data_IF_981353895368
#
_entry.id   IF_981353895368
#
_cell.length_a   1.000
_cell.length_b   1.000
_cell.length_c   1.000
_cell.angle_alpha   90.00
_cell.angle_beta   90.00
_cell.angle_gamma   90.00
#
_symmetry.space_group_name_H-M   'P 1'
#
loop_
_entity.id
_entity.type
_entity.pdbx_description
1 polymer ?
2 branched ?
3 non-polymer ?
4 water ?
#
# COMPACT_ATOMS: atom_id res chain seq x y z
N UNK A 1 -9.50 13.01 -11.18
CA UNK A 1 -9.78 12.10 -10.04
C UNK A 1 -10.03 10.68 -10.54
N UNK A 2 -9.08 9.79 -10.24
CA UNK A 2 -9.08 8.42 -10.76
C UNK A 2 -10.21 7.61 -10.14
N UNK A 3 -10.68 6.61 -10.86
CA UNK A 3 -11.70 5.71 -10.36
C UNK A 3 -11.08 4.63 -9.46
N UNK A 4 -11.68 4.46 -8.29
CA UNK A 4 -11.31 3.41 -7.37
C UNK A 4 -12.36 2.31 -7.39
N UNK A 5 -11.94 1.04 -7.39
CA UNK A 5 -10.58 0.53 -7.32
C UNK A 5 -9.80 0.82 -8.58
N UNK A 6 -8.51 1.03 -8.41
CA UNK A 6 -7.63 1.49 -9.50
C UNK A 6 -6.49 0.49 -9.62
N UNK A 7 -6.18 0.11 -10.86
CA UNK A 7 -5.01 -0.73 -11.12
C UNK A 7 -3.89 0.04 -11.80
N UNK A 8 -2.74 0.07 -11.12
CA UNK A 8 -1.54 0.65 -11.67
C UNK A 8 -0.57 -0.46 -12.11
N UNK A 9 -0.41 -0.65 -13.43
CA UNK A 9 0.62 -1.57 -13.90
C UNK A 9 2.00 -1.16 -13.45
N UNK A 10 2.80 -2.16 -13.07
CA UNK A 10 4.19 -1.96 -12.73
C UNK A 10 5.04 -2.80 -13.69
N UNK A 11 5.47 -2.19 -14.80
CA UNK A 11 5.98 -3.02 -15.90
C UNK A 11 7.30 -3.69 -15.57
N UNK A 12 7.37 -5.01 -15.67
CA UNK A 12 8.58 -5.71 -15.27
C UNK A 12 8.75 -5.80 -13.76
N UNK A 13 7.65 -5.56 -13.05
CA UNK A 13 7.63 -5.74 -11.60
C UNK A 13 8.35 -4.62 -10.89
N UNK A 14 8.67 -4.86 -9.64
CA UNK A 14 9.39 -3.86 -8.85
C UNK A 14 10.84 -4.25 -8.71
N UNK A 15 11.62 -3.32 -8.20
CA UNK A 15 13.08 -3.44 -8.15
C UNK A 15 13.54 -2.42 -7.12
N UNK A 16 14.64 -2.71 -6.40
CA UNK A 16 15.15 -1.68 -5.50
C UNK A 16 15.39 -0.33 -6.20
N UNK A 17 15.15 0.72 -5.43
CA UNK A 17 15.23 2.12 -5.86
C UNK A 17 14.04 2.58 -6.72
N UNK A 18 13.01 1.76 -6.81
CA UNK A 18 11.75 2.17 -7.38
C UNK A 18 10.83 2.76 -6.31
N UNK A 19 10.31 3.94 -6.62
CA UNK A 19 9.49 4.70 -5.68
C UNK A 19 8.10 4.85 -6.27
N UNK A 20 7.09 4.40 -5.52
CA UNK A 20 5.72 4.46 -5.97
C UNK A 20 5.01 5.48 -5.10
N UNK A 21 4.34 6.43 -5.74
CA UNK A 21 3.72 7.55 -5.02
C UNK A 21 2.22 7.61 -5.28
N UNK A 22 1.45 7.58 -4.19
CA UNK A 22 0.00 7.58 -4.27
C UNK A 22 -0.50 8.85 -3.58
N UNK A 23 -1.24 9.67 -4.31
CA UNK A 23 -1.81 10.87 -3.73
C UNK A 23 -3.31 10.76 -3.74
N UNK A 24 -3.94 11.10 -2.62
CA UNK A 24 -5.38 10.96 -2.52
C UNK A 24 -5.89 11.77 -1.35
N UNK A 25 -7.20 11.74 -1.16
CA UNK A 25 -7.80 12.33 0.03
C UNK A 25 -8.70 11.29 0.67
N UNK A 26 -8.61 11.15 1.99
CA UNK A 26 -9.46 10.20 2.69
C UNK A 26 -10.88 10.73 2.74
N UNK A 27 -11.85 9.89 2.41
CA UNK A 27 -13.26 10.28 2.48
C UNK A 27 -13.62 10.61 3.93
N UNK A 28 -14.64 11.45 4.13
CA UNK A 28 -15.16 11.57 5.49
C UNK A 28 -15.70 10.22 6.00
N UNK A 29 -15.57 9.96 7.30
CA UNK A 29 -16.00 8.64 7.84
C UNK A 29 -15.50 7.43 7.03
N UNK A 30 -14.26 7.50 6.55
CA UNK A 30 -13.59 6.34 6.00
C UNK A 30 -13.58 5.13 6.93
N UNK A 31 -13.67 3.95 6.33
CA UNK A 31 -13.50 2.70 7.04
C UNK A 31 -12.15 2.02 6.76
N UNK A 32 -11.73 2.02 5.49
CA UNK A 32 -10.53 1.29 5.11
C UNK A 32 -9.87 1.88 3.87
N UNK A 33 -8.59 1.58 3.72
CA UNK A 33 -7.88 1.79 2.47
C UNK A 33 -7.03 0.55 2.28
N UNK A 34 -6.79 0.16 1.03
CA UNK A 34 -5.84 -0.91 0.76
C UNK A 34 -5.00 -0.62 -0.46
N UNK A 35 -3.69 -0.83 -0.29
CA UNK A 35 -2.75 -0.96 -1.40
C UNK A 35 -2.33 -2.41 -1.47
N UNK A 36 -2.57 -3.03 -2.63
CA UNK A 36 -2.18 -4.42 -2.86
C UNK A 36 -1.18 -4.51 -4.01
N UNK A 37 0.08 -4.76 -3.67
CA UNK A 37 1.12 -5.08 -4.67
C UNK A 37 1.03 -6.56 -5.03
N UNK A 38 0.67 -6.83 -6.28
CA UNK A 38 0.23 -8.17 -6.69
C UNK A 38 1.24 -8.84 -7.59
N UNK A 39 1.47 -10.13 -7.34
CA UNK A 39 2.13 -11.03 -8.28
C UNK A 39 1.07 -12.01 -8.78
N UNK A 40 0.51 -11.72 -9.96
CA UNK A 40 -0.69 -12.44 -10.42
C UNK A 40 -1.78 -12.31 -9.38
N UNK A 41 -2.35 -13.44 -8.98
CA UNK A 41 -3.36 -13.46 -7.93
C UNK A 41 -2.83 -13.29 -6.50
N UNK A 42 -1.54 -13.52 -6.30
CA UNK A 42 -0.97 -13.38 -4.98
C UNK A 42 -0.83 -11.90 -4.66
N UNK A 43 -0.91 -11.57 -3.38
CA UNK A 43 -0.64 -10.21 -2.94
C UNK A 43 0.68 -10.23 -2.17
N UNK A 44 1.73 -9.71 -2.79
CA UNK A 44 3.06 -9.72 -2.21
C UNK A 44 3.12 -8.83 -0.98
N UNK A 45 2.44 -7.70 -1.05
CA UNK A 45 2.43 -6.72 0.03
C UNK A 45 1.07 -6.03 0.02
N UNK A 46 0.30 -6.33 1.06
CA UNK A 46 -1.00 -5.72 1.38
C UNK A 46 -0.77 -4.72 2.50
N UNK A 47 -1.14 -3.47 2.22
CA UNK A 47 -0.97 -2.34 3.13
C UNK A 47 -2.37 -1.79 3.37
N UNK A 48 -2.88 -2.00 4.59
CA UNK A 48 -4.32 -1.87 4.87
C UNK A 48 -4.62 -1.03 6.12
N UNK A 49 -4.66 0.30 5.97
CA UNK A 49 -5.19 1.18 7.03
C UNK A 49 -6.65 0.86 7.33
N UNK A 50 -6.94 0.60 8.61
CA UNK A 50 -8.29 0.38 9.09
C UNK A 50 -8.60 1.46 10.10
N UNK A 51 -9.67 2.20 9.83
CA UNK A 51 -10.02 3.39 10.61
C UNK A 51 -10.88 3.07 11.83
N UNK A 52 -11.44 1.87 11.88
CA UNK A 52 -12.30 1.48 13.01
C UNK A 52 -12.35 -0.02 13.16
N UNK A 53 -11.27 -0.57 13.69
CA UNK A 53 -11.24 -1.93 14.15
C UNK A 53 -11.38 -1.89 15.66
N UNK A 54 -12.56 -2.28 16.16
CA UNK A 54 -12.90 -2.09 17.57
C UNK A 54 -12.56 -0.69 18.10
N UNK A 55 -12.92 0.32 17.32
CA UNK A 55 -12.78 1.72 17.69
C UNK A 55 -11.31 2.12 17.86
N UNK A 56 -10.43 1.41 17.16
CA UNK A 56 -9.02 1.79 17.08
C UNK A 56 -8.63 1.89 15.62
N UNK A 57 -7.60 2.68 15.35
CA UNK A 57 -7.07 2.86 14.01
C UNK A 57 -5.76 2.09 13.96
N UNK A 58 -5.62 1.23 12.95
CA UNK A 58 -4.45 0.36 12.87
C UNK A 58 -4.09 0.16 11.41
N UNK A 59 -2.80 -0.01 11.14
CA UNK A 59 -2.35 -0.47 9.81
C UNK A 59 -2.08 -1.97 9.85
N UNK A 60 -2.77 -2.71 8.98
CA UNK A 60 -2.53 -4.14 8.84
C UNK A 60 -1.75 -4.37 7.54
N UNK A 61 -0.62 -5.05 7.65
CA UNK A 61 0.13 -5.52 6.48
C UNK A 61 0.25 -7.04 6.45
N UNK A 62 0.23 -7.61 5.26
CA UNK A 62 0.25 -9.05 5.12
C UNK A 62 0.56 -9.42 3.67
N UNK A 63 0.60 -10.72 3.43
CA UNK A 63 0.84 -11.31 2.11
C UNK A 63 -0.21 -12.39 1.90
N UNK A 64 -0.72 -12.48 0.67
CA UNK A 64 -1.69 -13.51 0.29
C UNK A 64 -1.02 -14.42 -0.72
N UNK A 65 -0.92 -15.71 -0.41
CA UNK A 65 -0.34 -16.69 -1.30
C UNK A 65 -1.33 -17.81 -1.53
N UNK A 66 -1.59 -18.14 -2.79
CA UNK A 66 -2.57 -19.17 -3.10
C UNK A 66 -3.88 -18.97 -2.33
N UNK A 67 -4.35 -17.73 -2.31
CA UNK A 67 -5.57 -17.35 -1.61
C UNK A 67 -5.57 -17.53 -0.08
N UNK A 68 -4.40 -17.67 0.52
CA UNK A 68 -4.26 -17.75 1.97
C UNK A 68 -3.52 -16.55 2.54
N UNK A 69 -4.11 -15.87 3.51
CA UNK A 69 -3.40 -14.81 4.22
C UNK A 69 -2.35 -15.38 5.18
N UNK A 70 -1.21 -14.71 5.27
CA UNK A 70 -0.18 -15.09 6.22
C UNK A 70 -0.31 -14.41 7.58
N UNK A 71 0.81 -14.30 8.26
CA UNK A 71 0.91 -13.62 9.55
C UNK A 71 0.83 -12.11 9.37
N UNK A 72 -0.15 -11.48 10.00
CA UNK A 72 -0.28 -10.04 9.92
C UNK A 72 0.84 -9.34 10.68
N UNK A 73 1.31 -8.23 10.10
CA UNK A 73 2.16 -7.27 10.79
C UNK A 73 1.39 -5.98 11.05
N UNK A 74 1.34 -5.55 12.32
CA UNK A 74 0.46 -4.46 12.71
C UNK A 74 1.22 -3.23 13.23
N UNK A 75 0.76 -2.06 12.82
CA UNK A 75 1.39 -0.79 13.17
C UNK A 75 0.30 0.15 13.71
N UNK A 76 0.51 0.60 14.94
CA UNK A 76 -0.44 1.42 15.65
C UNK A 76 -0.20 2.92 15.39
N UNK A 77 0.98 3.29 14.91
CA UNK A 77 1.16 4.62 14.35
C UNK A 77 0.26 4.76 13.12
N UNK A 78 -0.57 5.80 13.11
CA UNK A 78 -1.65 5.93 12.14
C UNK A 78 -1.78 7.37 11.67
N UNK A 79 -1.13 7.67 10.54
CA UNK A 79 -0.93 9.04 10.06
C UNK A 79 -2.11 9.59 9.25
N UNK A 80 -3.07 8.74 8.91
CA UNK A 80 -4.21 9.14 8.11
C UNK A 80 -5.28 9.80 8.97
N UNK A 81 -6.00 10.73 8.36
CA UNK A 81 -7.13 11.37 8.98
C UNK A 81 -8.27 11.50 7.96
N UNK A 82 -9.46 11.10 8.39
CA UNK A 82 -10.64 11.22 7.55
C UNK A 82 -10.78 12.65 7.06
N UNK A 83 -11.00 12.78 5.76
CA UNK A 83 -11.25 14.07 5.18
C UNK A 83 -10.02 14.77 4.63
N UNK A 84 -8.82 14.22 4.91
CA UNK A 84 -7.58 14.97 4.64
C UNK A 84 -6.76 14.36 3.50
N UNK A 85 -6.08 15.23 2.75
CA UNK A 85 -5.18 14.77 1.68
C UNK A 85 -3.95 14.10 2.24
N UNK A 86 -3.50 13.06 1.55
CA UNK A 86 -2.36 12.27 1.97
C UNK A 86 -1.43 11.99 0.79
N UNK A 87 -0.20 11.63 1.13
CA UNK A 87 0.75 11.10 0.17
C UNK A 87 1.31 9.83 0.76
N UNK A 88 1.20 8.72 0.03
CA UNK A 88 1.87 7.50 0.43
C UNK A 88 3.01 7.28 -0.52
N UNK A 89 4.21 7.08 0.02
CA UNK A 89 5.37 6.73 -0.78
C UNK A 89 5.84 5.35 -0.35
N UNK A 90 5.95 4.45 -1.34
CA UNK A 90 6.46 3.11 -1.11
C UNK A 90 7.77 2.97 -1.87
N UNK A 91 8.85 2.83 -1.12
CA UNK A 91 10.19 2.73 -1.71
C UNK A 91 10.60 1.27 -1.61
N UNK A 92 10.86 0.66 -2.75
CA UNK A 92 11.31 -0.72 -2.72
C UNK A 92 12.81 -0.70 -2.40
N UNK A 93 13.20 -1.46 -1.38
CA UNK A 93 14.60 -1.62 -0.98
C UNK A 93 14.94 -3.10 -1.12
N UNK A 94 16.21 -3.48 -0.98
CA UNK A 94 16.60 -4.86 -1.22
C UNK A 94 15.90 -5.89 -0.35
N UNK A 95 15.63 -5.57 0.92
CA UNK A 95 15.06 -6.58 1.82
C UNK A 95 13.61 -6.28 2.22
N UNK A 96 13.12 -5.08 1.87
CA UNK A 96 11.81 -4.65 2.33
C UNK A 96 11.19 -3.60 1.42
N UNK A 97 9.87 -3.44 1.56
CA UNK A 97 9.17 -2.21 1.20
C UNK A 97 9.26 -1.23 2.35
N UNK A 98 9.60 0.00 2.04
CA UNK A 98 9.66 1.07 3.03
C UNK A 98 8.55 2.08 2.71
N UNK A 99 7.68 2.33 3.69
CA UNK A 99 6.53 3.17 3.48
C UNK A 99 6.64 4.43 4.34
N UNK A 100 6.50 5.57 3.69
CA UNK A 100 6.37 6.86 4.36
C UNK A 100 5.03 7.49 3.96
N UNK A 101 4.39 8.15 4.92
CA UNK A 101 3.15 8.88 4.68
C UNK A 101 3.37 10.36 5.04
N UNK A 102 3.04 11.23 4.10
CA UNK A 102 3.22 12.68 4.31
C UNK A 102 4.63 13.00 4.77
N UNK A 103 5.58 12.34 4.10
CA UNK A 103 7.02 12.50 4.30
C UNK A 103 7.58 12.02 5.63
N UNK A 104 6.79 11.30 6.41
CA UNK A 104 7.27 10.69 7.63
C UNK A 104 7.31 9.18 7.50
N UNK A 105 8.44 8.60 7.86
CA UNK A 105 8.56 7.16 7.84
C UNK A 105 7.48 6.50 8.68
N UNK A 106 6.84 5.48 8.13
CA UNK A 106 5.81 4.74 8.83
C UNK A 106 6.21 3.33 9.21
N UNK A 107 6.59 2.52 8.22
CA UNK A 107 6.88 1.12 8.49
C UNK A 107 7.74 0.54 7.37
N UNK A 108 8.33 -0.61 7.66
CA UNK A 108 8.95 -1.46 6.63
C UNK A 108 8.30 -2.84 6.67
N UNK A 109 8.26 -3.50 5.52
CA UNK A 109 7.68 -4.81 5.38
C UNK A 109 8.63 -5.69 4.59
N UNK A 110 9.19 -6.68 5.27
CA UNK A 110 10.20 -7.53 4.66
C UNK A 110 9.63 -8.34 3.51
N UNK A 111 10.42 -8.53 2.45
CA UNK A 111 9.96 -9.29 1.31
C UNK A 111 9.73 -10.76 1.65
N UNK A 112 8.49 -11.18 1.47
CA UNK A 112 8.13 -12.58 1.56
C UNK A 112 8.08 -13.22 0.19
N UNK A 113 7.51 -12.48 -0.76
CA UNK A 113 7.58 -12.80 -2.18
C UNK A 113 8.93 -12.31 -2.69
N UNK A 114 9.69 -13.24 -3.26
CA UNK A 114 11.08 -13.01 -3.63
C UNK A 114 11.21 -12.59 -5.09
N UNK A 115 10.25 -12.98 -5.94
CA UNK A 115 10.32 -12.64 -7.36
C UNK A 115 9.77 -11.24 -7.59
N UNK A 116 10.61 -10.27 -7.24
CA UNK A 116 10.21 -8.87 -7.25
C UNK A 116 9.80 -8.42 -8.66
N UNK A 117 10.48 -8.94 -9.68
CA UNK A 117 10.17 -8.56 -11.04
C UNK A 117 8.90 -9.19 -11.59
N UNK A 118 8.16 -9.92 -10.75
CA UNK A 118 6.85 -10.43 -11.12
C UNK A 118 5.70 -9.77 -10.34
N UNK A 119 6.04 -8.84 -9.46
CA UNK A 119 5.05 -8.03 -8.76
C UNK A 119 4.65 -6.85 -9.64
N UNK A 120 3.73 -7.09 -10.56
CA UNK A 120 3.60 -6.25 -11.74
C UNK A 120 2.30 -5.43 -11.75
N UNK A 121 1.59 -5.39 -10.62
CA UNK A 121 0.39 -4.55 -10.49
C UNK A 121 0.28 -4.03 -9.08
N UNK A 122 -0.16 -2.78 -8.96
CA UNK A 122 -0.62 -2.22 -7.70
C UNK A 122 -2.11 -1.93 -7.77
N UNK A 123 -2.89 -2.59 -6.91
CA UNK A 123 -4.30 -2.33 -6.75
C UNK A 123 -4.54 -1.34 -5.61
N UNK A 124 -5.33 -0.31 -5.87
CA UNK A 124 -5.62 0.71 -4.85
C UNK A 124 -7.12 0.73 -4.67
N UNK A 125 -7.57 0.51 -3.42
CA UNK A 125 -8.98 0.38 -3.12
C UNK A 125 -9.29 1.06 -1.77
N UNK A 126 -10.58 1.27 -1.52
CA UNK A 126 -11.01 1.78 -0.24
C UNK A 126 -11.58 3.18 -0.33
N UNK A 127 -11.67 3.80 0.83
CA UNK A 127 -12.51 4.95 1.00
C UNK A 127 -11.69 6.21 0.79
N UNK A 128 -11.22 6.39 -0.45
CA UNK A 128 -10.45 7.57 -0.83
C UNK A 128 -10.95 8.16 -2.14
N UNK A 129 -10.70 9.46 -2.30
CA UNK A 129 -10.66 10.08 -3.60
C UNK A 129 -9.22 9.98 -4.06
N UNK A 130 -8.99 9.23 -5.13
CA UNK A 130 -7.65 9.04 -5.62
C UNK A 130 -7.25 10.09 -6.66
N UNK A 131 -6.17 10.79 -6.39
CA UNK A 131 -5.75 11.88 -7.24
C UNK A 131 -4.75 11.42 -8.29
N UNK A 132 -3.72 10.70 -7.86
CA UNK A 132 -2.75 10.17 -8.81
C UNK A 132 -2.02 8.97 -8.21
N UNK A 133 -1.46 8.15 -9.09
CA UNK A 133 -0.65 7.01 -8.70
C UNK A 133 0.43 6.85 -9.75
N UNK A 134 1.69 6.84 -9.33
CA UNK A 134 2.77 6.83 -10.30
C UNK A 134 4.01 6.24 -9.67
N UNK A 135 5.05 6.05 -10.47
CA UNK A 135 6.32 5.56 -9.98
C UNK A 135 7.47 6.26 -10.68
N UNK A 136 8.63 6.20 -10.05
CA UNK A 136 9.85 6.74 -10.62
C UNK A 136 11.05 5.97 -10.05
N UNK A 137 12.16 5.98 -10.78
CA UNK A 137 13.39 5.38 -10.30
C UNK A 137 14.22 6.48 -9.69
N UNK A 138 14.68 6.25 -8.46
CA UNK A 138 15.51 7.22 -7.79
C UNK A 138 16.91 6.67 -7.61
X LIG B 1 -8.14 -11.01 11.47
X LIG B 1 -8.48 -10.06 10.34
X LIG B 1 -8.64 -10.84 9.01
X LIG B 1 -9.67 -11.92 9.21
X LIG B 1 -9.86 -12.66 7.89
X LIG B 1 -9.17 -12.15 11.48
X LIG B 1 -8.79 -13.14 12.42
X LIG B 1 -8.19 -10.26 12.71
X LIG B 1 -7.43 -9.05 10.24
X LIG B 1 -9.15 -9.98 8.01
X LIG B 1 -9.18 -12.81 10.20
X LIG B 1 -8.66 -13.45 7.85
X LIG B 2 -8.52 -10.06 6.74
X LIG B 2 -9.35 -9.23 5.80
X LIG B 2 -8.67 -9.04 4.43
X LIG B 2 -7.22 -8.59 4.63
X LIG B 2 -6.49 -9.52 5.62
X LIG B 2 -5.09 -9.05 5.90
X LIG B 2 -10.66 -9.89 5.59
X LIG B 2 -9.40 -8.08 3.73
X LIG B 2 -7.23 -7.22 5.11
X LIG B 2 -7.16 -9.56 6.90
X LIG B 2 -4.53 -10.03 6.80
X LIG B 3 -9.45 -8.37 2.35
X LIG B 3 -10.77 -7.79 1.81
X LIG B 3 -10.88 -8.11 0.36
X LIG B 3 -9.65 -7.53 -0.37
X LIG B 3 -8.35 -8.01 0.30
X LIG B 3 -7.14 -7.33 -0.34
X LIG B 3 -12.50 -7.79 3.58
X LIG B 3 -13.64 -8.60 4.20
X LIG B 3 -11.90 -8.41 2.55
X LIG B 3 -12.06 -7.54 -0.20
X LIG B 3 -9.69 -8.02 -1.71
X LIG B 3 -8.36 -7.71 1.69
X LIG B 3 -7.32 -5.89 -0.28
X LIG B 3 -12.20 -6.67 4.00
X LIG B 4 -9.63 -6.98 -2.70
X LIG B 4 -9.45 -7.64 -4.07
X LIG B 4 -9.59 -6.63 -5.20
X LIG B 4 -10.87 -5.86 -5.02
X LIG B 4 -10.81 -5.17 -3.65
X LIG B 4 -11.94 -4.17 -3.50
X LIG B 4 -8.14 -8.25 -4.11
X LIG B 4 -9.61 -7.33 -6.46
X LIG B 4 -11.97 -6.79 -5.09
X LIG B 4 -10.85 -6.21 -2.65
X LIG B 4 -11.84 -3.74 -2.12
X LIG C 1 8.54 -15.75 -4.86
#
# INVERSE_FOLDING_TARGET
MLIVPYNLPLPGGVVPRMLITILGTVKPNANRIALDFQRGNDVAFHFNPRFNENNRRVIVCNTLLDNNWGREERQSVFPFESGKPFKIQVLVEPDHFKVAVNDAHLLQYNHRVKKLNEISKLGISGDIDLTSASYTMI
BGC C2 C3 C4 C5 C6 C1 O1 O2 O3 O4 O5 O6
GAL C1 C2 C3 C4 C5 C6 O2 O3 O4 O5 O6
NAG C1 C2 C3 C4 C5 C6 C7 C8 N2 O3 O4 O5 O6 O7
GAL C1 C2 C3 C4 C5 C6 O2 O3 O4 O5 O6
CL CL
#
